data_IF_628747898898
#
_entry.id   IF_628747898898
#
_cell.length_a   1.000
_cell.length_b   1.000
_cell.length_c   1.000
_cell.angle_alpha   90.00
_cell.angle_beta   90.00
_cell.angle_gamma   90.00
#
_symmetry.space_group_name_H-M   'P 1'
#
loop_
_entity.id
_entity.type
_entity.pdbx_description
1 polymer ?
#
# COMPACT_ATOMS: atom_id res chain seq x y z
N UNK A 1 -21.79 -5.75 3.54
CA UNK A 1 -20.35 -6.36 3.53
C UNK A 1 -20.29 -6.80 2.07
N UNK A 2 -21.54 -6.87 1.01
CA UNK A 2 -20.96 -7.74 -0.40
C UNK A 2 -20.84 -6.52 -1.06
N UNK A 3 -21.07 -5.56 -0.67
CA UNK A 3 -21.01 -4.36 -1.72
C UNK A 3 -19.50 -3.49 -1.92
N UNK A 4 -18.59 -3.96 -0.58
CA UNK A 4 -17.37 -3.19 -1.11
C UNK A 4 -16.48 -4.38 -1.47
N UNK A 5 -17.03 -5.84 -1.42
CA UNK A 5 -16.14 -6.21 -2.05
C UNK A 5 -16.34 -6.67 -3.52
N UNK A 6 -17.47 -6.62 -4.19
CA UNK A 6 -18.28 -6.47 -5.08
C UNK A 6 -17.54 -5.39 -6.12
N UNK A 7 -17.18 -4.11 -5.61
CA UNK A 7 -16.59 -2.57 -5.99
C UNK A 7 -15.03 -2.70 -6.15
N UNK A 8 -14.49 -3.18 -5.05
CA UNK A 8 -13.08 -3.90 -4.55
C UNK A 8 -12.58 -4.68 -6.33
N UNK A 9 -13.46 -5.54 -6.70
CA UNK A 9 -13.70 -6.97 -7.87
C UNK A 9 -13.46 -5.77 -8.99
N UNK A 10 -14.61 -5.26 -9.02
CA UNK A 10 -14.28 -4.45 -10.17
C UNK A 10 -13.53 -3.82 -10.62
N UNK A 11 -12.78 -2.46 -9.58
CA UNK A 11 -11.57 -1.59 -9.38
C UNK A 11 -10.34 -2.43 -9.70
N UNK A 12 -10.42 -3.78 -9.41
CA UNK A 12 -8.89 -4.73 -10.01
C UNK A 12 -8.95 -5.03 -11.47
N UNK A 13 -10.27 -4.59 -11.90
CA UNK A 13 -10.45 -4.91 -13.44
C UNK A 13 -9.77 -4.30 -14.48
N UNK A 14 -8.26 -4.43 -14.90
CA UNK A 14 -7.27 -3.60 -15.80
C UNK A 14 -6.63 -3.45 -15.04
N UNK A 15 -6.25 -3.77 -13.61
CA UNK A 15 -4.47 -3.54 -13.12
C UNK A 15 -3.80 -4.85 -13.02
N UNK A 16 -2.68 -4.45 -13.05
CA UNK A 16 -1.47 -5.57 -12.73
C UNK A 16 -2.14 -6.39 -12.25
N UNK A 17 -2.02 -7.92 -12.92
CA UNK A 17 -2.07 -9.14 -12.18
C UNK A 17 -1.38 -9.25 -10.62
N UNK A 18 0.08 -9.30 -10.79
CA UNK A 18 0.52 -9.41 -10.09
C UNK A 18 0.25 -8.40 -9.06
N UNK A 19 0.42 -6.84 -8.91
CA UNK A 19 -0.17 -5.92 -8.60
C UNK A 19 -1.39 -6.12 -7.26
N UNK A 20 -2.32 -6.88 -8.02
CA UNK A 20 -3.27 -7.33 -7.44
C UNK A 20 -3.46 -8.29 -6.75
N UNK A 21 -2.25 -9.60 -6.46
CA UNK A 21 -1.65 -10.32 -6.31
C UNK A 21 -1.18 -9.97 -4.67
N UNK A 22 -0.44 -9.00 -4.75
CA UNK A 22 0.94 -8.34 -3.48
C UNK A 22 -0.43 -7.48 -3.09
N UNK A 23 -1.26 -6.67 -3.31
CA UNK A 23 -2.10 -6.70 -2.74
C UNK A 23 -3.12 -7.19 -1.73
N UNK A 24 -3.88 -8.61 -2.45
CA UNK A 24 -4.93 -9.20 -1.86
C UNK A 24 -4.03 -10.03 -0.45
N UNK A 25 -2.81 -10.39 -0.74
CA UNK A 25 -1.93 -10.74 0.49
C UNK A 25 -1.36 -10.07 1.29
N UNK A 26 -1.31 -8.82 0.96
CA UNK A 26 -1.25 -7.52 2.16
C UNK A 26 -1.75 -7.56 2.78
N UNK A 27 -2.95 -7.59 1.86
CA UNK A 27 -4.63 -7.45 2.65
C UNK A 27 -4.95 -8.24 3.71
N UNK A 28 -5.31 -9.53 3.42
CA UNK A 28 -5.38 -10.66 4.50
C UNK A 28 -4.59 -10.82 5.47
N UNK A 29 -3.17 -10.73 5.16
CA UNK A 29 -2.31 -10.84 6.30
C UNK A 29 -1.96 -10.01 7.23
N UNK A 30 -2.35 -8.45 6.90
CA UNK A 30 -2.29 -7.23 7.78
C UNK A 30 -3.80 -6.63 8.07
N UNK A 31 -4.59 -7.48 8.06
CA UNK A 31 -6.11 -6.92 9.03
C UNK A 31 -6.75 -5.82 7.74
N UNK A 32 -6.71 -6.10 6.53
CA UNK A 32 -7.34 -5.05 5.81
C UNK A 32 -6.12 -3.96 5.60
N UNK A 33 -5.64 -3.51 6.20
CA UNK A 33 -4.53 -2.49 5.65
C UNK A 33 -3.32 -2.78 4.85
N UNK A 34 -3.61 -2.68 3.58
CA UNK A 34 -2.54 -3.29 2.73
C UNK A 34 -1.53 -2.09 2.17
N UNK A 35 -2.15 -1.16 1.96
CA UNK A 35 -1.70 0.06 2.08
C UNK A 35 -2.03 1.15 2.94
N UNK A 36 -0.68 2.45 3.04
CA UNK A 36 -0.88 3.38 4.45
C UNK A 36 -0.59 4.50 4.12
N UNK A 37 -0.30 5.07 4.47
CA UNK A 37 0.57 6.63 4.09
C UNK A 37 1.71 6.74 4.90
N UNK A 38 2.80 7.00 4.07
CA UNK A 38 4.44 7.80 5.02
C UNK A 38 3.83 8.91 5.74
N UNK A 39 4.23 9.07 6.68
CA UNK A 39 4.23 10.25 7.73
C UNK A 39 5.43 10.77 8.50
N UNK A 40 6.14 12.11 8.11
CA UNK A 40 7.39 12.24 8.80
C UNK A 40 8.57 11.08 8.88
N UNK A 41 8.59 10.38 7.69
CA UNK A 41 9.13 9.13 7.17
C UNK A 41 8.73 7.78 7.76
N UNK A 42 7.37 7.83 8.83
CA UNK A 42 7.47 6.61 9.42
C UNK A 42 6.37 5.89 8.79
N UNK A 43 6.24 5.08 8.62
CA UNK A 43 5.25 3.86 8.37
C UNK A 43 3.64 3.87 9.65
N UNK A 44 2.65 4.40 8.94
CA UNK A 44 1.30 4.14 9.83
C UNK A 44 0.66 3.10 9.81
N UNK A 45 1.21 1.91 9.79
CA UNK A 45 1.14 0.61 9.64
C UNK A 45 1.62 0.10 10.30
N UNK A 46 3.47 0.48 10.60
CA UNK A 46 3.69 -0.47 11.59
C UNK A 46 4.73 0.64 12.75
N UNK A 47 4.67 1.91 12.10
CA UNK A 47 5.20 3.05 13.06
C UNK A 47 6.84 2.27 13.05
N UNK A 48 7.33 1.91 11.73
CA UNK A 48 8.61 2.25 11.61
C UNK A 48 9.37 3.17 10.67
N UNK A 49 10.64 3.78 10.73
CA UNK A 49 10.90 4.72 9.98
C UNK A 49 11.38 4.26 8.74
N UNK A 50 11.33 5.13 7.99
CA UNK A 50 11.54 4.72 6.03
C UNK A 50 12.46 5.10 5.93
N UNK A 51 13.65 5.50 4.91
CA UNK A 51 14.55 6.40 4.60
C UNK A 51 13.92 7.71 3.61
N UNK A 52 14.52 8.68 3.70
CA UNK A 52 14.05 9.72 3.24
C UNK A 52 14.00 9.48 1.28
N UNK A 53 14.55 8.78 0.81
CA UNK A 53 14.73 8.61 -0.43
C UNK A 53 13.59 7.43 -0.75
N UNK A 54 13.17 6.48 0.37
CA UNK A 54 11.54 5.89 0.18
C UNK A 54 10.57 6.97 0.07
N UNK A 55 10.69 7.49 1.07
CA UNK A 55 9.85 8.59 1.22
C UNK A 55 9.69 9.36 0.14
N UNK A 56 10.88 10.19 -0.65
CA UNK A 56 10.50 10.72 -1.94
C UNK A 56 9.97 10.26 -3.01
N UNK A 57 10.32 8.55 -3.63
CA UNK A 57 9.87 7.98 -4.29
C UNK A 57 8.32 7.49 -3.76
N UNK A 58 7.91 7.34 -2.58
CA UNK A 58 6.51 7.61 -2.85
C UNK A 58 5.81 8.98 -2.71
N UNK A 59 6.46 9.23 -3.17
CA UNK A 59 5.51 10.75 -3.20
C UNK A 59 5.77 11.24 -4.40
N UNK A 60 6.91 10.75 -4.86
CA UNK A 60 6.56 10.85 -6.79
C UNK A 60 5.58 10.11 -7.30
N UNK A 61 5.25 8.89 -6.58
CA UNK A 61 3.88 8.42 -7.32
C UNK A 61 4.18 7.43 -8.57
N UNK A 62 5.51 7.47 -8.95
CA UNK A 62 5.79 6.45 -10.12
C UNK A 62 5.87 5.32 -10.37
N UNK A 63 5.91 4.33 -9.26
CA UNK A 63 6.21 2.80 -8.71
C UNK A 63 5.36 2.86 -7.40
N UNK A 64 4.94 1.43 -7.37
CA UNK A 64 4.57 0.88 -6.01
C UNK A 64 6.24 0.82 -5.28
N UNK A 65 6.01 1.74 -4.14
CA UNK A 65 6.85 1.64 -2.65
C UNK A 65 6.41 0.84 -1.66
N UNK A 66 6.80 -0.18 -0.83
CA UNK A 66 6.76 -0.64 -0.07
C UNK A 66 7.59 -0.68 1.40
N UNK A 67 7.04 -0.38 2.50
CA UNK A 67 7.37 -0.31 3.81
C UNK A 67 8.53 -0.90 3.54
N UNK A 68 10.03 -1.24 4.10
CA UNK A 68 11.16 -1.77 4.17
C UNK A 68 10.99 -2.82 5.09
N UNK A 69 9.76 -2.79 6.43
CA UNK A 69 9.81 -3.42 7.85
C UNK A 69 8.69 -4.34 7.52
N UNK A 70 7.70 -3.80 7.02
CA UNK A 70 6.34 -4.75 7.47
C UNK A 70 5.87 -5.13 5.57
N UNK A 71 6.31 -4.51 4.85
CA UNK A 71 5.79 -5.32 3.40
C UNK A 71 4.89 -4.06 2.63
N UNK A 72 4.11 -3.36 3.15
CA UNK A 72 2.58 -2.66 3.28
C UNK A 72 2.99 -1.26 2.08
N UNK A 73 1.87 -1.55 1.23
CA UNK A 73 2.00 -0.61 -0.16
C UNK A 73 1.73 1.36 1.09
N UNK A 74 3.23 1.83 0.73
CA UNK A 74 3.22 3.44 1.17
C UNK A 74 2.68 4.15 -0.43
N UNK A 75 1.76 5.22 0.36
CA UNK A 75 1.55 6.26 -0.37
C UNK A 75 1.93 7.47 0.30
N UNK A 76 2.13 8.61 -0.29
CA UNK A 76 1.94 9.78 0.29
C UNK A 76 0.81 10.48 0.28
N UNK A 77 0.41 11.25 1.72
CA UNK A 77 -0.96 11.72 1.40
C UNK A 77 -0.68 13.46 0.80
N UNK A 78 0.41 13.89 0.57
CA UNK A 78 0.35 15.73 -0.08
C UNK A 78 0.53 15.23 -1.30
#
# INVERSE_FOLDING_TARGET
MKQAEIEREQLAQGLDPDLIFQYTRLFAVKGGNAVVPVEHEFCMGCHMKNTSALVHRAKLGREIVHCEQCGRILYHPD
#
